data_IF_899489472670
#
_entry.id   IF_899489472670
#
_cell.length_a   1.000
_cell.length_b   1.000
_cell.length_c   1.000
_cell.angle_alpha   90.00
_cell.angle_beta   90.00
_cell.angle_gamma   90.00
#
_symmetry.space_group_name_H-M   'P 1'
#
loop_
_entity.id
_entity.type
_entity.pdbx_description
1 polymer ?
#
# COMPACT_ATOMS: atom_id res chain seq x y z
N UNK A 1 -6.11 19.52 28.32
CA UNK A 1 -6.80 18.17 27.51
C UNK A 1 -6.46 18.23 25.81
N UNK A 2 -6.53 19.36 24.94
CA UNK A 2 -6.93 19.45 24.06
C UNK A 2 -5.29 19.03 23.23
N UNK A 3 -4.30 19.36 23.38
CA UNK A 3 -2.94 19.23 23.38
C UNK A 3 -2.87 17.97 23.24
N UNK A 4 -2.73 17.33 24.01
CA UNK A 4 -2.52 15.72 24.51
C UNK A 4 -3.51 14.54 23.32
N UNK A 5 -4.41 15.16 22.92
CA UNK A 5 -5.00 14.50 22.02
C UNK A 5 -4.34 14.82 20.34
N UNK A 6 -4.22 15.95 20.17
CA UNK A 6 -3.91 16.16 18.92
C UNK A 6 -2.16 15.56 18.77
N UNK A 7 -1.16 15.51 19.73
CA UNK A 7 0.14 14.54 19.56
C UNK A 7 0.11 13.29 19.92
N UNK A 8 -1.11 12.93 20.32
CA UNK A 8 -1.11 11.37 19.75
C UNK A 8 -1.45 10.97 18.74
N UNK A 9 -2.40 11.87 17.69
CA UNK A 9 -3.46 11.45 16.65
C UNK A 9 -2.09 11.60 15.81
N UNK A 10 -1.09 12.43 15.82
CA UNK A 10 0.02 12.77 15.06
C UNK A 10 0.71 11.76 15.05
N UNK A 11 1.40 11.21 16.14
CA UNK A 11 2.16 10.36 15.92
C UNK A 11 1.46 8.73 15.72
N UNK A 12 0.41 8.57 15.70
CA UNK A 12 -0.56 7.37 14.82
C UNK A 12 -0.30 7.37 13.53
N UNK A 13 -0.71 8.42 12.85
CA UNK A 13 -0.24 8.45 11.44
C UNK A 13 0.77 8.68 11.34
N UNK A 14 2.32 8.55 11.85
CA UNK A 14 3.34 8.59 11.52
C UNK A 14 3.62 7.02 11.49
N UNK A 15 3.25 6.28 12.43
CA UNK A 15 3.60 5.17 13.21
C UNK A 15 2.83 3.93 11.84
N UNK A 16 1.89 4.31 11.09
CA UNK A 16 0.63 3.83 9.85
C UNK A 16 1.49 4.07 9.04
N UNK A 17 2.09 5.29 8.54
CA UNK A 17 2.65 5.89 7.38
C UNK A 17 4.24 4.99 7.15
N UNK A 18 4.70 5.08 8.65
CA UNK A 18 6.00 3.59 8.54
C UNK A 18 5.78 2.39 7.96
N UNK A 19 4.82 1.74 8.75
CA UNK A 19 4.49 0.38 8.46
C UNK A 19 4.31 0.60 7.00
N UNK A 20 3.62 1.26 6.27
CA UNK A 20 3.15 1.03 4.85
C UNK A 20 4.26 1.53 4.10
N UNK A 21 5.69 2.27 4.27
CA UNK A 21 6.30 2.85 3.62
C UNK A 21 7.70 1.58 3.93
N UNK A 22 7.74 0.76 4.69
CA UNK A 22 8.50 -0.25 5.57
C UNK A 22 7.54 -1.56 4.30
N UNK A 23 6.61 -1.44 3.68
CA UNK A 23 5.93 -2.47 3.38
C UNK A 23 6.45 -2.41 1.47
N UNK A 24 6.17 -0.75 1.20
CA UNK A 24 6.26 -0.59 -0.03
C UNK A 24 7.84 -0.92 -0.23
N UNK A 25 8.82 -0.54 0.69
CA UNK A 25 10.28 -0.49 0.42
C UNK A 25 10.92 -1.74 0.07
N UNK A 26 9.90 -3.19 0.70
CA UNK A 26 10.37 -4.41 0.97
C UNK A 26 10.26 -5.11 -0.60
N UNK A 27 8.68 -4.73 -1.10
CA UNK A 27 8.60 -4.83 -2.47
C UNK A 27 9.44 -4.12 -3.45
N UNK A 28 9.89 -3.15 -3.45
CA UNK A 28 10.52 -2.48 -4.19
C UNK A 28 12.19 -2.88 -3.95
N UNK A 29 12.48 -3.23 -2.75
CA UNK A 29 13.76 -3.85 -3.28
C UNK A 29 13.86 -5.45 -3.20
N UNK A 30 12.71 -6.11 -3.24
CA UNK A 30 12.64 -7.27 -4.27
C UNK A 30 12.47 -7.25 -5.34
N UNK A 31 11.80 -6.20 -6.19
CA UNK A 31 11.70 -5.95 -7.52
C UNK A 31 13.25 -5.37 -7.93
N UNK A 32 14.28 -4.97 -7.15
CA UNK A 32 15.48 -4.77 -7.50
C UNK A 32 16.29 -5.54 -7.38
N UNK A 33 16.18 -6.76 -6.39
CA UNK A 33 16.68 -7.95 -7.03
C UNK A 33 16.52 -8.89 -7.67
N UNK A 34 15.21 -8.97 -8.65
CA UNK A 34 15.35 -9.58 -9.37
C UNK A 34 15.67 -8.93 -10.87
N UNK A 35 15.83 -7.56 -10.79
CA UNK A 35 16.75 -6.91 -12.23
C UNK A 35 17.88 -7.23 -11.79
N UNK A 36 18.59 -7.43 -10.46
CA UNK A 36 19.96 -7.55 -10.74
C UNK A 36 20.28 -9.13 -11.34
N UNK A 37 19.38 -9.88 -10.86
CA UNK A 37 19.30 -10.86 -11.20
C UNK A 37 19.40 -11.53 -12.72
N UNK A 38 18.17 -10.75 -13.27
CA UNK A 38 17.80 -10.87 -14.90
C UNK A 38 19.28 -10.09 -15.59
N UNK A 39 19.58 -9.23 -14.77
CA UNK A 39 20.81 -8.19 -15.33
C UNK A 39 22.01 -9.49 -15.18
N UNK A 40 22.24 -10.03 -14.64
CA UNK A 40 23.52 -11.31 -13.90
C UNK A 40 23.26 -11.85 -15.38
N UNK A 41 22.28 -12.96 -15.41
CA UNK A 41 22.27 -13.55 -16.35
C UNK A 41 22.14 -13.56 -17.76
N UNK A 42 21.64 -12.08 -18.21
CA UNK A 42 22.30 -11.49 -19.24
C UNK A 42 23.77 -11.12 -19.62
N UNK A 43 24.10 -10.76 -18.66
CA UNK A 43 26.00 -10.71 -18.68
C UNK A 43 26.88 -12.03 -18.54
N UNK A 44 25.69 -13.19 -18.31
CA UNK A 44 26.46 -14.26 -18.18
C UNK A 44 26.40 -14.42 -19.84
N UNK A 45 25.18 -14.46 -20.20
CA UNK A 45 24.91 -14.80 -21.58
C UNK A 45 25.77 -14.21 -22.63
N UNK A 46 25.89 -12.87 -22.31
CA UNK A 46 26.74 -12.30 -23.09
C UNK A 46 28.51 -12.70 -23.16
N UNK A 47 28.21 -13.19 -22.36
CA UNK A 47 30.30 -13.38 -22.14
C UNK A 47 30.26 -14.84 -22.59
N UNK A 48 29.12 -15.97 -22.48
CA UNK A 48 29.13 -17.30 -23.40
C UNK A 48 29.48 -16.53 -24.99
N UNK A 49 29.02 -15.62 -25.46
CA UNK A 49 28.75 -15.10 -27.08
C UNK A 49 30.23 -14.63 -27.29
N UNK A 50 30.78 -14.20 -26.15
CA UNK A 50 32.30 -13.89 -26.52
C UNK A 50 33.46 -14.79 -26.57
N UNK A 51 32.99 -16.40 -26.43
CA UNK A 51 33.64 -16.95 -25.78
C UNK A 51 34.14 -17.24 -24.66
N UNK A 52 34.07 -16.55 -23.80
CA UNK A 52 34.22 -16.70 -22.24
C UNK A 52 33.36 -17.08 -21.60
N UNK A 53 33.66 -18.62 -21.01
CA UNK A 53 32.82 -19.09 -20.26
C UNK A 53 33.44 -18.75 -18.68
N UNK A 54 31.98 -18.39 -17.73
CA UNK A 54 32.32 -18.03 -16.31
C UNK A 54 31.61 -18.81 -15.67
N UNK A 55 32.09 -18.68 -14.50
CA UNK A 55 31.15 -19.26 -13.45
C UNK A 55 30.30 -18.49 -12.45
N UNK A 56 29.31 -18.56 -11.95
CA UNK A 56 28.38 -17.96 -11.08
C UNK A 56 29.07 -17.01 -10.20
N UNK A 57 30.26 -17.65 -10.03
CA UNK A 57 31.24 -17.36 -8.60
C UNK A 57 32.19 -16.02 -9.46
N UNK A 58 32.75 -16.29 -9.95
CA UNK A 58 33.37 -15.56 -11.08
C UNK A 58 33.44 -14.35 -11.64
N UNK A 59 31.99 -14.54 -11.97
CA UNK A 59 30.43 -13.48 -12.78
C UNK A 59 30.63 -12.70 -11.39
N UNK A 60 30.22 -13.34 -10.22
CA UNK A 60 30.42 -12.10 -9.11
C UNK A 60 31.40 -11.00 -9.01
N UNK A 61 32.45 -11.70 -8.74
CA UNK A 61 33.68 -11.52 -8.19
C UNK A 61 34.27 -9.84 -9.06
N UNK A 62 33.66 -10.29 -10.97
CA UNK A 62 33.96 -9.69 -11.83
C UNK A 62 32.41 -8.34 -11.61
N UNK A 63 31.51 -8.55 -11.09
CA UNK A 63 30.66 -7.64 -10.67
C UNK A 63 30.98 -6.59 -9.38
N UNK A 64 31.35 -7.18 -8.70
CA UNK A 64 31.86 -6.81 -7.46
C UNK A 64 33.05 -5.80 -7.71
N UNK A 65 34.18 -5.91 -9.02
CA UNK A 65 35.32 -5.24 -8.76
C UNK A 65 35.23 -3.90 -9.48
N UNK A 66 34.35 -3.66 -9.76
CA UNK A 66 33.39 -2.10 -10.30
C UNK A 66 33.94 -1.61 -11.63
N UNK A 67 35.03 -2.44 -12.26
CA UNK A 67 35.96 -2.10 -13.30
C UNK A 67 35.68 -2.89 -14.59
N UNK A 68 34.78 -2.24 -15.21
CA UNK A 68 34.26 -2.74 -16.81
C UNK A 68 35.61 -3.40 -17.39
N UNK A 69 36.67 -2.85 -17.62
CA UNK A 69 37.89 -3.66 -18.27
C UNK A 69 37.60 -5.11 -18.10
N UNK A 70 37.09 -5.60 -16.36
CA UNK A 70 38.05 -7.24 -16.57
C UNK A 70 36.47 -7.92 -17.27
N UNK A 71 35.32 -7.00 -18.04
CA UNK A 71 34.68 -7.78 -19.24
C UNK A 71 35.62 -7.97 -20.57
N UNK A 72 35.80 -7.10 -20.73
CA UNK A 72 36.58 -7.02 -22.17
C UNK A 72 38.38 -7.64 -22.20
N UNK A 73 38.76 -7.89 -20.69
CA UNK A 73 39.85 -8.96 -20.29
C UNK A 73 39.70 -10.29 -21.20
N UNK A 74 40.46 -10.68 -22.52
CA UNK A 74 40.64 -12.16 -22.93
C UNK A 74 39.74 -12.11 -24.53
N UNK A 75 38.71 -11.15 -24.37
CA UNK A 75 37.84 -10.90 -25.86
C UNK A 75 38.67 -10.60 -27.22
N UNK A 76 38.76 -11.16 -27.98
CA UNK A 76 39.07 -10.79 -29.36
C UNK A 76 38.27 -9.77 -30.19
N UNK A 77 39.02 -8.95 -31.09
CA UNK A 77 38.02 -8.05 -31.61
C UNK A 77 37.14 -8.32 -32.94
N UNK A 78 35.91 -8.70 -32.79
CA UNK A 78 35.38 -8.87 -33.55
C UNK A 78 34.16 -7.96 -33.58
N UNK A 79 33.03 -7.85 -34.61
CA UNK A 79 31.77 -6.54 -34.84
C UNK A 79 31.12 -7.38 -33.31
N UNK A 80 30.63 -8.40 -33.53
CA UNK A 80 29.81 -9.60 -32.91
C UNK A 80 29.96 -9.66 -31.37
N UNK A 81 31.66 -9.53 -30.97
CA UNK A 81 31.94 -9.41 -29.77
C UNK A 81 31.83 -8.20 -29.14
N UNK A 82 31.90 -6.64 -30.20
CA UNK A 82 31.82 -5.28 -29.42
C UNK A 82 30.69 -5.24 -29.12
N UNK A 83 29.72 -5.63 -30.25
CA UNK A 83 28.58 -5.76 -29.70
C UNK A 83 27.68 -5.76 -28.05
N UNK A 84 28.66 -7.40 -28.16
CA UNK A 84 28.12 -7.92 -26.91
C UNK A 84 28.61 -7.17 -25.40
N UNK A 85 29.96 -6.86 -25.72
CA UNK A 85 30.67 -5.86 -24.83
C UNK A 85 29.99 -4.87 -24.22
N UNK A 86 29.55 -3.88 -25.42
CA UNK A 86 28.62 -2.72 -25.08
C UNK A 86 27.66 -3.59 -24.01
N UNK A 87 26.37 -4.09 -24.70
CA UNK A 87 25.70 -4.63 -23.78
C UNK A 87 25.84 -5.33 -22.31
N UNK A 88 27.31 -5.87 -22.00
CA UNK A 88 27.68 -6.09 -20.76
C UNK A 88 27.87 -4.70 -20.23
N UNK A 89 28.66 -3.86 -20.35
CA UNK A 89 28.99 -2.49 -20.05
C UNK A 89 27.48 -1.66 -19.51
N UNK A 90 26.90 -1.59 -20.52
CA UNK A 90 25.13 -1.09 -20.23
C UNK A 90 24.50 -1.68 -19.09
N UNK A 91 24.74 -3.21 -19.11
CA UNK A 91 24.07 -3.92 -17.91
C UNK A 91 24.81 -4.01 -16.49
N UNK A 92 26.24 -3.78 -16.42
CA UNK A 92 27.26 -3.14 -15.62
C UNK A 92 26.51 -2.37 -14.88
N UNK A 93 27.00 -1.09 -15.84
CA UNK A 93 26.63 0.30 -15.38
C UNK A 93 25.09 0.21 -14.38
N UNK A 94 23.47 -0.33 -14.81
CA UNK A 94 22.82 -0.58 -14.48
C UNK A 94 22.61 -0.91 -12.83
N UNK A 95 23.50 -2.30 -12.74
CA UNK A 95 24.04 -2.90 -11.33
C UNK A 95 24.38 -1.78 -10.79
N UNK A 96 25.35 -1.36 -11.41
CA UNK A 96 26.09 0.12 -10.35
C UNK A 96 24.64 1.02 -9.76
N UNK A 97 24.26 1.71 -10.48
CA UNK A 97 23.29 2.52 -9.96
C UNK A 97 22.00 1.63 -8.98
N UNK A 98 21.59 0.41 -9.70
CA UNK A 98 20.89 -0.42 -8.27
C UNK A 98 21.58 -0.64 -6.78
N UNK A 99 22.84 -0.75 -7.18
CA UNK A 99 23.57 -0.74 -5.74
C UNK A 99 23.64 0.36 -5.11
N UNK A 100 23.77 1.77 -5.78
CA UNK A 100 23.61 3.17 -5.04
C UNK A 100 21.95 3.16 -4.60
N UNK A 101 20.87 2.82 -5.57
CA UNK A 101 19.65 2.93 -4.99
C UNK A 101 19.69 1.88 -3.20
N UNK A 102 20.05 0.84 -3.35
CA UNK A 102 19.98 -0.17 -2.53
C UNK A 102 20.52 0.44 -1.18
N UNK A 103 21.70 1.35 -1.54
CA UNK A 103 22.07 2.01 -0.36
C UNK A 103 21.15 3.45 0.25
N UNK A 104 20.75 3.37 -0.28
CA UNK A 104 20.14 5.39 0.06
C UNK A 104 18.43 4.23 0.55
N UNK A 105 18.00 2.57 -0.33
CA UNK A 105 16.99 2.18 0.48
C UNK A 105 17.23 1.90 1.89
N UNK A 106 18.22 1.30 1.94
CA UNK A 106 19.44 0.62 3.71
C UNK A 106 18.86 2.02 4.51
N UNK A 107 19.50 3.21 4.33
CA UNK A 107 19.73 4.23 4.97
C UNK A 107 18.25 4.99 5.35
N UNK A 108 17.32 4.80 4.76
CA UNK A 108 16.04 4.93 5.04
C UNK A 108 15.29 4.01 5.97
N UNK A 109 15.45 3.05 5.53
CA UNK A 109 15.32 2.12 6.55
C UNK A 109 15.87 2.20 8.43
N UNK A 110 17.11 2.29 8.52
CA UNK A 110 18.15 2.83 9.13
C UNK A 110 16.97 3.78 9.84
N UNK A 111 16.62 4.82 9.34
CA UNK A 111 15.77 5.85 9.97
C UNK A 111 14.60 5.78 10.54
N UNK A 112 13.86 4.81 9.63
CA UNK A 112 12.79 4.07 9.93
C UNK A 112 12.71 3.38 11.00
N UNK A 113 13.80 2.64 11.16
CA UNK A 113 13.81 1.96 12.66
C UNK A 113 14.36 2.88 13.69
N UNK A 114 14.85 3.87 13.69
CA UNK A 114 14.87 4.73 14.64
C UNK A 114 13.63 5.51 14.64
N UNK A 115 13.32 5.66 13.87
CA UNK A 115 11.44 6.61 14.10
C UNK A 115 10.48 5.63 14.87
N UNK A 116 10.56 4.34 14.64
CA UNK A 116 10.08 3.13 15.17
C UNK A 116 10.36 2.86 16.70
N UNK A 117 11.49 2.08 16.75
CA UNK A 117 11.89 2.50 18.06
C UNK A 117 11.53 3.52 19.29
N UNK A 118 11.98 5.16 18.69
CA UNK A 118 11.50 6.05 19.56
C UNK A 118 10.04 5.79 19.96
N UNK A 119 9.63 5.21 19.40
CA UNK A 119 7.77 5.22 19.03
C UNK A 119 7.06 3.75 20.06
N UNK A 120 7.76 3.11 20.58
CA UNK A 120 7.48 1.55 20.76
C UNK A 120 6.32 1.55 21.47
N UNK A 121 5.61 2.32 21.96
CA UNK A 121 4.73 2.28 23.05
C UNK A 121 3.44 2.52 22.41
N UNK A 122 2.93 2.78 21.35
CA UNK A 122 1.93 3.29 20.63
C UNK A 122 1.63 2.00 19.52
N UNK A 123 2.32 1.85 18.65
CA UNK A 123 2.01 0.55 17.56
C UNK A 123 0.34 -0.61 17.60
N UNK A 124 1.02 -1.03 18.83
CA UNK A 124 -0.06 -2.27 18.71
C UNK A 124 -1.33 -1.64 19.70
N UNK A 125 -1.75 -0.26 20.22
CA UNK A 125 -2.93 -0.11 20.42
C UNK A 125 -3.28 1.24 18.93
N UNK A 126 -2.64 0.67 17.89
CA UNK A 126 -2.89 1.42 16.67
C UNK A 126 -3.84 0.40 15.70
N UNK A 127 -3.69 -0.64 16.11
CA UNK A 127 -4.52 -1.47 14.87
C UNK A 127 -5.84 -2.37 15.66
N UNK A 128 -5.56 -2.37 17.00
CA UNK A 128 -6.89 -2.09 17.77
C UNK A 128 -7.71 -0.68 17.76
N UNK A 129 -7.20 0.38 17.96
CA UNK A 129 -8.02 1.42 17.52
C UNK A 129 -8.33 1.67 16.19
N UNK A 130 -7.76 1.05 15.51
CA UNK A 130 -8.07 1.46 14.05
C UNK A 130 -8.93 0.23 13.56
N UNK A 131 -8.97 -0.72 13.78
CA UNK A 131 -10.17 -1.65 13.55
C UNK A 131 -11.52 -1.52 14.53
N UNK A 132 -11.28 -1.19 15.49
CA UNK A 132 -12.48 -0.05 16.11
C UNK A 132 -13.05 0.78 15.39
N UNK A 133 -12.35 2.11 15.04
CA UNK A 133 -12.56 2.90 14.49
C UNK A 133 -13.37 2.45 12.75
N UNK A 134 -12.57 1.36 11.98
CA UNK A 134 -13.76 1.20 10.65
C UNK A 134 -14.86 0.37 11.35
N UNK A 135 -14.92 -0.75 12.45
CA UNK A 135 -16.09 -1.34 12.46
C UNK A 135 -17.00 -0.61 13.09
N UNK A 136 -17.11 0.97 14.11
CA UNK A 136 -17.51 1.64 14.20
C UNK A 136 -18.23 2.82 12.58
N UNK A 137 -17.64 2.70 11.83
CA UNK A 137 -17.90 3.50 10.46
C UNK A 137 -18.88 2.96 10.08
N UNK A 138 -18.94 1.37 9.71
CA UNK A 138 -19.65 0.22 9.05
C UNK A 138 -21.06 -0.39 9.68
N UNK A 139 -20.70 0.09 11.12
CA UNK A 139 -21.74 0.17 12.37
C UNK A 139 -22.84 1.24 12.00
N UNK A 140 -22.16 2.20 11.78
CA UNK A 140 -22.76 3.53 11.78
C UNK A 140 -23.87 3.79 10.31
N UNK A 141 -22.98 3.29 9.52
CA UNK A 141 -24.05 2.86 8.06
C UNK A 141 -24.89 2.01 8.34
N UNK A 142 -25.01 0.76 8.54
CA UNK A 142 -25.47 0.01 8.84
C UNK A 142 -27.25 0.73 9.76
N UNK A 143 -26.84 1.31 11.11
CA UNK A 143 -27.86 2.19 12.02
C UNK A 143 -28.42 3.25 11.04
N UNK A 144 -27.84 4.03 9.92
CA UNK A 144 -28.50 4.68 9.95
C UNK A 144 -29.23 4.52 8.44
N UNK A 145 -28.84 3.23 7.96
CA UNK A 145 -29.70 2.64 7.37
C UNK A 145 -31.05 1.91 7.49
N UNK A 146 -31.19 1.40 8.95
CA UNK A 146 -31.68 0.80 9.80
C UNK A 146 -32.74 1.80 9.95
N UNK A 147 -32.24 2.85 10.15
CA UNK A 147 -33.00 4.17 11.12
C UNK A 147 -33.98 4.80 10.34
N UNK A 148 -33.57 4.97 8.67
CA UNK A 148 -34.38 4.89 7.47
C UNK A 148 -35.80 4.63 7.60
N UNK A 149 -35.45 3.02 7.17
CA UNK A 149 -36.40 2.06 7.19
C UNK A 149 -37.09 2.00 8.35
N UNK A 150 -36.66 2.23 9.53
CA UNK A 150 -37.92 2.51 10.79
C UNK A 150 -38.93 4.13 10.67
N UNK A 151 -37.86 4.90 9.76
CA UNK A 151 -38.76 6.40 9.80
C UNK A 151 -39.87 6.27 8.54
N UNK A 152 -39.79 5.10 7.49
CA UNK A 152 -40.46 5.35 6.34
C UNK A 152 -41.54 4.23 6.47
N UNK A 153 -41.49 3.43 7.47
CA UNK A 153 -42.68 2.49 8.35
C UNK A 153 -43.45 3.51 9.22
N UNK A 154 -43.27 4.26 10.09
CA UNK A 154 -43.63 4.91 10.99
C UNK A 154 -44.81 6.12 10.38
N UNK A 155 -43.84 6.50 8.97
CA UNK A 155 -44.54 7.40 8.59
C UNK A 155 -45.95 7.13 7.83
N UNK A 156 -46.17 5.60 7.76
CA UNK A 156 -46.83 4.84 7.01
C UNK A 156 -48.13 4.31 7.93
N UNK A 157 -47.40 3.94 9.39
CA UNK A 157 -48.61 3.98 10.35
C UNK A 157 -49.25 5.07 10.91
N UNK A 158 -48.32 6.69 10.95
CA UNK A 158 -49.29 7.43 11.10
C UNK A 158 -50.05 8.22 10.36
N UNK A 159 -50.02 7.98 8.93
CA UNK A 159 -51.28 7.99 7.97
C UNK A 159 -52.32 6.98 8.25
N UNK A 160 -51.79 5.97 8.60
CA UNK A 160 -53.07 5.06 8.39
C UNK A 160 -54.14 5.32 9.45
N UNK A 161 -53.53 6.04 10.93
CA UNK A 161 -54.11 6.18 12.19
C UNK A 161 -54.55 7.44 11.56
N UNK A 162 -54.06 8.63 10.80
CA UNK A 162 -54.61 9.34 10.68
C UNK A 162 -56.11 9.15 9.88
N UNK A 163 -56.07 8.81 8.75
CA UNK A 163 -56.93 8.10 7.73
C UNK A 163 -58.46 7.72 8.36
N UNK A 164 -58.21 6.45 9.83
CA UNK A 164 -58.88 6.24 10.79
C UNK A 164 -59.94 7.22 11.46
N UNK A 165 -58.71 8.14 12.21
CA UNK A 165 -59.71 8.81 12.73
C UNK A 165 -60.43 10.23 12.08
N UNK A 166 -60.10 10.75 10.64
CA UNK A 166 -60.86 11.39 9.99
C UNK A 166 -62.27 10.55 9.73
N UNK A 167 -62.53 9.36 9.38
CA UNK A 167 -63.41 8.78 9.64
C UNK A 167 -64.45 8.36 10.58
N UNK A 168 -64.07 8.10 11.71
CA UNK A 168 -64.63 8.19 12.63
C UNK A 168 -65.19 9.58 12.86
N UNK A 169 -63.97 10.50 12.80
CA UNK A 169 -64.99 12.12 12.80
C UNK A 169 -65.89 12.46 11.87
N UNK A 170 -65.70 11.94 11.11
CA UNK A 170 -67.20 11.53 9.53
C UNK A 170 -68.49 10.72 10.40
N UNK A 171 -68.82 9.87 10.82
CA UNK A 171 -69.69 8.95 11.12
C UNK A 171 -69.90 9.87 12.32
N UNK A 172 -69.40 10.31 13.10
CA UNK A 172 -69.93 11.03 14.38
C UNK A 172 -70.19 12.34 13.78
N UNK A 173 -69.82 13.25 12.97
CA UNK A 173 -70.77 14.16 12.70
C UNK A 173 -71.74 14.03 12.17
N UNK A 174 -71.71 12.63 10.99
CA UNK A 174 -73.18 12.44 10.33
C UNK A 174 -74.15 11.88 11.10
N UNK A 175 -73.68 11.33 12.60
CA UNK A 175 -74.84 10.95 13.52
C UNK A 175 -75.61 12.15 14.21
N UNK A 176 -74.35 13.25 14.62
CA UNK A 176 -74.87 14.54 15.52
C UNK A 176 -75.77 14.83 14.47
N UNK A 177 -75.99 15.03 13.16
CA UNK A 177 -76.21 16.19 12.32
C UNK A 177 -77.31 15.67 12.00
N UNK A 178 -77.83 14.06 12.04
CA UNK A 178 -78.83 13.26 11.77
C UNK A 178 -80.08 13.56 12.88
N UNK A 179 -79.28 13.84 14.58
CA UNK A 179 -80.16 13.88 15.58
C UNK A 179 -80.24 15.25 15.71
N UNK A 180 -79.79 16.19 15.36
CA UNK A 180 -79.92 17.31 15.36
C UNK A 180 -81.34 18.04 14.65
N UNK A 181 -81.22 17.12 13.30
CA UNK A 181 -82.00 17.58 12.19
C UNK A 181 -83.19 16.96 12.25
#
# INVERSE_FOLDING_TARGET
MKLTGHVHFDCNKHAILAKKFVEVMTKYNEAQMDFRDKSKGRIARQLEITGKTTTDEELEDMLEGGNSSVFTAGIMDSKINQQALNEIEARHKDIMRLESSIKELHDMFVDIAMLVENQGGMIDRIESNMDQSVGFVERAVADTKKAAKFQQEARRKQMMILCCCVILAIIFGSFVYSFIK
#
